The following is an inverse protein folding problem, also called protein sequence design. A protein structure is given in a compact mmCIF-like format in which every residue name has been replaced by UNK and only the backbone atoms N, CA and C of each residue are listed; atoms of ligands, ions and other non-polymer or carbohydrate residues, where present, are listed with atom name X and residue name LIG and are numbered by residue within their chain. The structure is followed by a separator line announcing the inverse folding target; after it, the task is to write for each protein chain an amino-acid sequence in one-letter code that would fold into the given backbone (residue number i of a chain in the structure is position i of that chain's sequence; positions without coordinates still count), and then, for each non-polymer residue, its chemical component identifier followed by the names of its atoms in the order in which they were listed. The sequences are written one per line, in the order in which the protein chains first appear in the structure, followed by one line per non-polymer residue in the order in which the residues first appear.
data_IF_148574000656
#
_entry.id   IF_148574000656
#
_cell.length_a   1.000
_cell.length_b   1.000
_cell.length_c   1.000
_cell.angle_alpha   90.00
_cell.angle_beta   90.00
_cell.angle_gamma   90.00
#
_symmetry.space_group_name_H-M   'P 1'
#
loop_
_entity.id
_entity.type
_entity.pdbx_description
1 polymer ?
#
# COMPACT_ATOMS: atom_id res chain seq x y z
N UNK A 1 12.74 5.00 -19.49
CA UNK A 1 12.87 4.22 -18.20
C UNK A 1 11.68 3.89 -17.80
N UNK A 2 11.45 2.41 -17.45
CA UNK A 2 10.41 1.78 -17.27
C UNK A 2 10.00 1.89 -15.85
N UNK A 3 10.00 2.26 -14.77
CA UNK A 3 9.89 2.36 -13.41
C UNK A 3 9.13 0.62 -12.68
N UNK A 4 9.59 0.06 -12.19
CA UNK A 4 9.22 -0.92 -11.67
C UNK A 4 9.26 -0.82 -10.12
N UNK A 5 7.85 -1.15 -9.60
CA UNK A 5 7.53 -0.75 -8.16
C UNK A 5 7.66 -1.89 -7.96
N UNK A 6 8.83 -2.12 -6.33
CA UNK A 6 8.67 -3.25 -5.83
C UNK A 6 7.89 -3.50 -4.98
N UNK A 7 7.37 -5.02 -5.06
CA UNK A 7 6.55 -5.49 -3.95
C UNK A 7 6.97 -5.71 -2.84
N UNK A 8 6.53 -5.71 -1.13
CA UNK A 8 7.04 -5.70 -0.34
C UNK A 8 7.84 -4.73 0.04
N UNK A 9 8.02 -3.39 -0.16
CA UNK A 9 8.67 -2.18 0.03
C UNK A 9 7.84 -1.27 0.64
N UNK A 10 8.10 -0.73 1.59
CA UNK A 10 7.19 0.33 2.55
C UNK A 10 7.77 1.31 1.47
N UNK A 11 6.69 2.20 0.50
CA UNK A 11 6.75 3.11 -0.05
C UNK A 11 6.02 4.33 0.52
N UNK A 12 6.32 5.53 0.13
CA UNK A 12 5.50 6.93 0.75
C UNK A 12 4.19 7.49 -0.43
N UNK A 13 3.20 7.49 -0.34
CA UNK A 13 2.44 8.43 -1.34
C UNK A 13 2.31 10.29 -1.09
N UNK A 14 1.87 10.60 -2.02
CA UNK A 14 1.73 12.05 -1.88
C UNK A 14 0.22 12.19 -1.03
N UNK A 15 0.61 13.15 0.18
CA UNK A 15 0.03 13.59 0.58
C UNK A 15 -1.60 14.18 0.41
N UNK A 16 -1.21 15.15 -1.20
CA UNK A 16 -2.45 15.46 -1.76
C UNK A 16 -3.33 14.26 -2.43
N UNK A 17 -2.69 13.13 -2.92
CA UNK A 17 -3.43 11.85 -2.93
C UNK A 17 -4.50 11.57 -1.81
N UNK A 18 -3.72 11.18 -0.91
CA UNK A 18 -4.45 10.74 0.34
C UNK A 18 -5.50 11.51 0.86
N UNK A 19 -5.27 12.92 1.09
CA UNK A 19 -6.97 13.49 1.24
C UNK A 19 -7.74 13.33 -0.81
N UNK A 20 -7.35 13.04 -1.49
CA UNK A 20 -8.63 13.06 -2.41
C UNK A 20 -9.35 11.87 -2.65
N UNK A 21 -8.78 10.17 -1.83
CA UNK A 21 -8.94 9.28 -1.75
C UNK A 21 -10.57 9.37 -1.23
N UNK A 22 -11.95 9.69 -1.81
CA UNK A 22 -13.31 9.66 -0.64
C UNK A 22 -12.94 8.87 -0.07
N UNK A 23 -13.59 9.53 1.08
CA UNK A 23 -14.18 8.53 2.37
C UNK A 23 -13.04 8.52 3.61
N UNK A 24 -11.53 8.87 3.31
CA UNK A 24 -10.90 8.72 4.18
C UNK A 24 -10.73 7.31 4.54
N UNK A 25 -10.57 6.87 3.55
CA UNK A 25 -10.22 4.95 3.58
C UNK A 25 -8.67 4.78 3.94
N UNK A 26 -7.63 5.54 3.53
CA UNK A 26 -6.30 5.17 3.67
C UNK A 26 -6.10 6.57 4.77
N UNK A 27 -5.38 6.02 6.40
CA UNK A 27 -4.96 6.62 7.30
C UNK A 27 -3.69 7.11 7.54
N UNK A 28 -2.70 5.91 6.43
CA UNK A 28 -1.21 6.56 6.69
C UNK A 28 -1.19 6.75 5.07
N UNK A 29 -0.18 7.76 4.69
CA UNK A 29 0.35 7.84 3.74
C UNK A 29 2.00 6.67 3.22
N UNK A 30 2.31 5.45 4.06
CA UNK A 30 2.70 4.85 3.68
C UNK A 30 2.65 3.45 3.35
N UNK A 31 2.21 2.67 2.23
CA UNK A 31 1.71 1.77 1.80
C UNK A 31 3.10 0.44 0.85
N UNK A 32 2.40 -0.48 1.30
CA UNK A 32 3.01 -1.82 0.51
C UNK A 32 2.37 -2.27 -0.61
N UNK A 33 3.12 -2.16 -1.62
CA UNK A 33 2.54 -3.44 -2.72
C UNK A 33 2.58 -4.70 -2.68
N UNK A 34 1.63 -5.60 -2.69
CA UNK A 34 1.61 -7.06 -2.65
C UNK A 34 1.40 -7.83 -3.54
N UNK A 35 0.90 -7.44 -4.83
CA UNK A 35 0.71 -8.06 -6.05
C UNK A 35 0.37 -7.16 -7.13
N UNK A 36 1.03 -7.44 -8.55
CA UNK A 36 0.40 -6.77 -10.12
C UNK A 36 0.27 -7.97 -10.56
N UNK A 37 -1.16 -7.25 -11.57
CA UNK A 37 -1.61 -8.05 -12.36
C UNK A 37 -2.07 -6.89 -13.43
N UNK A 38 -1.71 -7.62 -14.59
CA UNK A 38 -1.94 -6.58 -16.14
C UNK A 38 -1.48 -5.45 -15.67
N UNK A 39 -2.53 -4.37 -15.51
CA UNK A 39 -2.14 -2.94 -15.42
C UNK A 39 -2.67 -2.27 -14.51
N UNK A 40 -2.62 -3.61 -13.30
CA UNK A 40 -3.44 -3.01 -11.96
C UNK A 40 -2.37 -3.46 -11.17
N UNK A 41 -1.97 -2.74 -10.12
CA UNK A 41 -1.19 -3.11 -8.51
C UNK A 41 -2.14 -3.01 -7.44
N UNK A 42 -2.19 -3.96 -6.48
CA UNK A 42 -2.24 -4.27 -5.40
C UNK A 42 -1.67 -3.77 -4.20
N UNK A 43 -2.03 -2.80 -2.93
CA UNK A 43 -1.43 -2.42 -2.32
C UNK A 43 -2.20 -2.33 -1.09
N UNK A 44 -1.19 -2.76 0.29
CA UNK A 44 -2.10 -2.19 1.63
C UNK A 44 -1.68 -1.07 2.70
N UNK A 45 -2.70 -0.65 3.39
CA UNK A 45 -1.97 0.47 4.27
C UNK A 45 -1.07 -0.11 5.21
N UNK A 46 0.08 0.48 5.82
CA UNK A 46 1.09 0.69 7.03
C UNK A 46 1.17 1.27 7.88
N UNK A 47 1.14 0.83 8.92
CA UNK A 47 0.89 1.38 10.50
C UNK A 47 2.18 1.82 10.66
N UNK A 48 2.05 3.63 11.05
CA UNK A 48 3.68 4.17 11.04
C UNK A 48 3.61 3.44 12.74
N UNK A 49 2.97 3.54 13.79
CA UNK A 49 3.09 3.34 15.01
C UNK A 49 2.34 2.20 15.20
N UNK A 50 3.02 1.51 16.47
CA UNK A 50 1.82 0.30 16.86
C UNK A 50 1.81 1.26 18.48
N UNK A 51 0.67 1.46 18.68
CA UNK A 51 0.26 1.74 20.31
C UNK A 51 0.09 0.29 21.20
N UNK A 52 0.61 0.65 22.01
CA UNK A 52 0.28 -0.43 23.10
C UNK A 52 -1.02 -0.69 23.42
N UNK A 53 -1.50 -1.85 23.70
CA UNK A 53 -2.86 -2.12 23.61
C UNK A 53 -3.93 -2.36 21.83
N UNK A 54 -3.20 -2.25 20.98
CA UNK A 54 -4.20 -2.84 19.94
C UNK A 54 -3.94 -4.01 19.80
N UNK A 55 -4.96 -4.46 20.03
CA UNK A 55 -5.30 -6.27 20.27
C UNK A 55 -6.07 -6.44 18.68
N UNK A 56 -5.55 -5.76 17.56
CA UNK A 56 -6.52 -5.49 16.08
C UNK A 56 -5.91 -6.66 15.22
N UNK A 57 -6.83 -7.97 14.74
CA UNK A 57 -6.13 -8.87 14.14
C UNK A 57 -6.06 -8.47 13.08
N UNK A 58 -6.02 -7.36 12.66
CA UNK A 58 -5.96 -7.15 11.05
C UNK A 58 -4.78 -6.25 10.94
N UNK A 59 -3.57 -6.13 12.06
CA UNK A 59 -2.30 -5.27 11.72
C UNK A 59 -1.23 -6.74 12.39
N UNK A 60 -0.72 -6.86 11.16
CA UNK A 60 0.67 -7.81 11.53
C UNK A 60 1.69 -6.52 11.42
N UNK A 61 2.32 -6.31 12.68
CA UNK A 61 3.56 -5.93 13.19
C UNK A 61 4.92 -6.34 12.54
N UNK A 62 5.62 -5.72 12.02
CA UNK A 62 6.70 -6.39 11.59
C UNK A 62 7.92 -5.84 12.04
N UNK A 63 9.26 -6.27 12.23
CA UNK A 63 10.49 -6.11 12.89
C UNK A 63 11.31 -4.92 11.93
N UNK A 64 10.97 -3.87 12.41
CA UNK A 64 11.69 -2.71 11.50
C UNK A 64 13.33 -2.83 11.24
N UNK A 65 13.34 -3.40 11.91
CA UNK A 65 15.28 -3.68 12.59
C UNK A 65 16.19 -4.71 11.30
N UNK A 66 15.02 -5.64 10.83
CA UNK A 66 14.98 -6.37 10.47
C UNK A 66 14.95 -6.02 8.41
N UNK A 67 14.49 -5.32 8.26
CA UNK A 67 14.55 -4.51 7.17
C UNK A 67 15.58 -5.08 6.05
N UNK A 68 15.49 -5.27 4.42
CA UNK A 68 16.30 -5.80 3.69
C UNK A 68 16.61 -5.10 2.38
N UNK A 69 17.96 -4.40 2.13
CA UNK A 69 18.34 -4.22 0.36
C UNK A 69 18.22 -5.27 -0.65
N UNK A 70 17.85 -4.13 -0.89
CA UNK A 70 18.42 -5.26 -2.80
C UNK A 70 19.74 -5.94 -2.67
N UNK A 71 20.99 -5.28 -1.85
CA UNK A 71 22.22 -5.66 -1.75
C UNK A 71 22.07 -6.96 -0.97
N UNK A 72 21.13 -7.74 -0.41
CA UNK A 72 20.90 -8.12 0.85
C UNK A 72 21.56 -8.27 2.16
N UNK A 73 21.97 -6.52 2.33
CA UNK A 73 22.24 -6.19 4.01
C UNK A 73 21.43 -6.00 4.53
N UNK A 74 21.26 -5.83 5.79
CA UNK A 74 20.26 -5.50 6.80
C UNK A 74 20.12 -3.92 6.79
N UNK A 75 18.65 -3.43 7.17
CA UNK A 75 18.77 -1.99 7.07
C UNK A 75 17.24 -1.48 7.49
N UNK A 76 17.37 -0.56 9.01
CA UNK A 76 16.41 -0.22 9.60
C UNK A 76 15.08 0.15 8.16
N UNK A 77 13.67 0.02 8.72
CA UNK A 77 12.89 0.38 8.20
C UNK A 77 12.50 1.60 9.07
N UNK A 78 12.19 3.00 8.48
CA UNK A 78 12.03 4.11 9.36
C UNK A 78 10.35 4.29 8.89
N UNK A 79 10.07 3.87 7.94
CA UNK A 79 8.51 4.72 7.29
C UNK A 79 7.33 3.77 7.86
N UNK A 80 7.41 2.40 8.70
CA UNK A 80 6.31 2.20 9.23
C UNK A 80 7.13 1.03 9.88
N UNK A 81 5.90 0.54 10.78
CA UNK A 81 6.22 -0.82 12.01
C UNK A 81 5.19 -1.93 11.46
N UNK A 82 4.30 -1.76 10.88
CA UNK A 82 3.17 -2.75 11.24
C UNK A 82 2.59 -2.62 9.60
N UNK A 83 1.69 -3.85 9.28
CA UNK A 83 0.71 -3.87 8.09
C UNK A 83 -0.96 -3.96 8.08
N UNK A 84 -1.63 -3.14 7.88
CA UNK A 84 -3.07 -3.08 8.16
C UNK A 84 -3.89 -4.19 7.13
N UNK A 85 -4.36 -5.21 7.36
CA UNK A 85 -4.82 -6.46 6.34
C UNK A 85 -6.58 -6.19 6.54
N UNK A 86 -6.90 -5.25 7.00
CA UNK A 86 -8.13 -5.37 6.35
C UNK A 86 -9.01 -4.96 5.50
N UNK A 87 -7.96 -4.05 4.78
CA UNK A 87 -8.14 -3.87 3.75
C UNK A 87 -6.93 -3.98 2.30
N UNK A 88 -7.46 -4.58 1.21
CA UNK A 88 -6.42 -3.92 -0.22
C UNK A 88 -6.81 -3.36 -1.30
N UNK A 89 -6.12 -2.72 -1.56
CA UNK A 89 -6.87 -1.27 -2.47
C UNK A 89 -6.17 -1.80 -3.88
N UNK A 90 -7.09 -1.27 -5.04
CA UNK A 90 -6.19 -1.59 -5.99
C UNK A 90 -6.78 -0.39 -6.98
N UNK A 91 -5.43 0.02 -7.71
CA UNK A 91 -5.53 0.97 -8.64
C UNK A 91 -4.06 0.52 -9.87
N UNK A 92 -4.60 1.52 -11.20
CA UNK A 92 -3.60 1.37 -12.06
C UNK A 92 -2.11 1.51 -12.12
N UNK A 93 -1.53 0.71 -12.49
CA UNK A 93 -0.13 0.99 -12.62
C UNK A 93 0.52 2.12 -12.51
N UNK A 94 -0.26 2.75 -13.87
CA UNK A 94 0.37 4.39 -14.14
C UNK A 94 -0.06 5.24 -13.44
N UNK A 95 -1.42 4.97 -12.74
CA UNK A 95 -1.78 6.10 -11.82
C UNK A 95 -0.80 6.30 -10.66
N UNK A 96 -0.91 5.36 -9.81
CA UNK A 96 0.46 4.92 -8.48
C UNK A 96 1.58 5.77 -9.10
N UNK A 97 2.02 5.42 -10.01
CA UNK A 97 3.63 6.05 -10.01
C UNK A 97 3.40 7.66 -9.98
N UNK A 98 2.52 7.90 -10.59
CA UNK A 98 2.62 9.58 -10.38
C UNK A 98 2.25 9.93 -8.81
N UNK A 99 1.86 9.17 -7.84
CA UNK A 99 0.88 9.91 -6.64
C UNK A 99 2.34 8.80 -5.41
N UNK A 100 3.11 8.14 -5.93
CA UNK A 100 4.33 8.19 -4.65
C UNK A 100 5.00 9.41 -4.91
N UNK A 101 5.39 9.52 -3.71
CA UNK A 101 6.77 10.72 -3.02
C UNK A 101 7.64 10.28 -3.21
N UNK A 102 9.10 11.19 -3.53
CA UNK A 102 10.52 10.76 -3.68
C UNK A 102 10.79 9.09 -4.40
N UNK A 103 9.88 9.20 -5.97
CA UNK A 103 9.82 8.02 -6.44
C UNK A 103 11.39 7.72 -6.87
N UNK A 104 12.34 8.59 -7.25
CA UNK A 104 14.41 8.28 -7.51
C UNK A 104 14.20 7.36 -6.38
N UNK A 105 14.14 7.68 -4.76
CA UNK A 105 14.84 7.05 -3.89
C UNK A 105 13.97 5.23 -3.37
N UNK A 106 13.22 5.12 -4.14
CA UNK A 106 12.17 4.13 -3.89
C UNK A 106 13.55 3.09 -4.00
N UNK A 107 14.41 2.56 -5.07
CA UNK A 107 15.13 1.78 -5.45
C UNK A 107 16.07 1.81 -3.92
N UNK A 108 16.51 3.01 -2.98
CA UNK A 108 17.60 2.75 -1.88
C UNK A 108 16.50 2.55 -0.50
N UNK A 109 15.19 2.00 -0.73
CA UNK A 109 14.29 1.86 0.61
C UNK A 109 14.75 0.28 1.10
N UNK A 110 14.31 0.22 1.72
CA UNK A 110 14.66 -1.83 2.68
C UNK A 110 13.53 -2.56 2.45
N UNK A 111 13.19 -3.26 1.69
CA UNK A 111 12.43 -4.42 1.72
C UNK A 111 11.93 -4.84 3.21
N UNK A 112 10.52 -5.10 3.32
CA UNK A 112 10.39 -5.83 4.83
C UNK A 112 11.51 -7.18 4.99
N UNK A 113 11.72 -7.33 6.27
CA UNK A 113 12.01 -8.52 6.54
C UNK A 113 11.81 -9.71 6.01
N UNK A 114 12.51 -10.69 5.66
CA UNK A 114 12.15 -11.93 5.03
C UNK A 114 11.41 -13.03 5.82
N UNK A 115 11.79 -12.75 7.16
CA UNK A 115 10.70 -13.49 8.20
C UNK A 115 9.09 -12.85 8.19
N UNK A 116 8.92 -11.49 7.91
CA UNK A 116 7.46 -10.66 8.20
C UNK A 116 6.84 -10.93 6.40
N UNK A 117 7.90 -10.94 5.38
CA UNK A 117 7.24 -11.42 4.40
C UNK A 117 6.69 -12.58 4.35
N UNK A 118 7.12 -13.60 4.78
CA UNK A 118 6.24 -14.90 4.97
C UNK A 118 5.55 -14.67 6.19
N UNK A 119 5.30 -14.11 6.99
CA UNK A 119 4.70 -13.68 7.55
C UNK A 119 3.02 -12.99 7.10
N UNK A 120 3.39 -12.04 6.37
CA UNK A 120 2.33 -11.23 5.86
C UNK A 120 1.84 -12.54 4.62
N UNK A 121 2.67 -12.98 3.93
CA UNK A 121 2.41 -14.10 2.88
C UNK A 121 0.67 -14.73 3.43
N UNK A 122 0.98 -15.85 5.05
CA UNK A 122 0.82 -16.57 5.39
C UNK A 122 -0.52 -16.11 5.92
N UNK A 123 -0.51 -14.77 6.49
CA UNK A 123 -1.60 -14.21 6.99
C UNK A 123 -2.64 -13.88 6.35
N UNK A 124 -2.38 -13.15 5.16
CA UNK A 124 -3.09 -12.46 3.66
C UNK A 124 -3.66 -13.84 3.64
N UNK A 125 -3.32 -15.04 3.31
CA UNK A 125 -3.42 -16.28 2.67
C UNK A 125 -4.69 -16.91 3.48
N UNK A 126 -4.55 -16.53 4.59
CA UNK A 126 -5.40 -17.48 5.59
C UNK A 126 -6.28 -16.34 5.86
N UNK A 127 -6.61 -15.34 5.62
CA UNK A 127 -7.23 -13.77 5.51
C UNK A 127 -8.09 -14.09 4.28
N UNK A 128 -7.71 -14.45 3.10
CA UNK A 128 -8.51 -15.02 2.09
C UNK A 128 -9.41 -15.91 1.43
N UNK A 129 -8.84 -16.74 3.09
CA UNK A 129 -10.03 -17.87 3.03
C UNK A 129 -10.63 -17.84 3.93
N UNK A 130 -10.72 -17.46 4.27
CA UNK A 130 -11.78 -17.21 5.58
C UNK A 130 -13.20 -16.26 5.50
N UNK A 131 -14.77 -16.60 4.69
CA UNK A 131 -15.58 -16.40 4.25
C UNK A 131 -15.84 -15.40 5.31
N UNK A 132 -15.72 -15.33 6.50
CA UNK A 132 -16.21 -14.37 8.10
C UNK A 132 -15.63 -13.45 7.66
N UNK A 133 -14.21 -12.70 7.22
CA UNK A 133 -13.40 -12.12 7.61
C UNK A 133 -12.17 -11.64 6.32
N UNK A 134 -12.94 -11.58 5.49
CA UNK A 134 -12.37 -11.09 4.55
C UNK A 134 -12.26 -9.45 3.96
N UNK A 135 -10.42 -9.63 3.77
CA UNK A 135 -9.91 -8.09 3.59
C UNK A 135 -11.79 -7.25 2.60
N UNK A 136 -11.41 -6.20 2.96
CA UNK A 136 -12.22 -5.27 1.48
C UNK A 136 -11.77 -4.57 0.56
N UNK A 137 -11.76 -5.17 -0.24
CA UNK A 137 -11.52 -4.78 -1.97
C UNK A 137 -11.70 -2.82 -1.91
N UNK A 138 -10.59 -2.56 -2.35
CA UNK A 138 -11.29 -0.86 -2.49
C UNK A 138 -10.60 -0.53 -3.69
N UNK A 139 -11.09 -0.49 -4.86
CA UNK A 139 -10.88 0.12 -6.33
C UNK A 139 -10.45 1.42 -6.45
N UNK A 140 -9.49 2.45 -6.93
CA UNK A 140 -9.13 3.53 -6.89
C UNK A 140 -9.05 3.85 -8.15
N UNK A 141 -9.95 4.93 -8.61
CA UNK A 141 -10.79 5.39 -9.98
C UNK A 141 -10.31 6.74 -10.26
N UNK A 142 -10.19 6.86 -11.27
CA UNK A 142 -9.93 8.48 -11.53
C UNK A 142 -11.54 9.29 -11.44
N UNK A 143 -12.15 10.86 -10.90
CA UNK A 143 -13.33 10.82 -11.17
C UNK A 143 -13.30 11.28 -12.34
N UNK A 144 -14.31 10.97 -13.58
CA UNK A 144 -14.77 11.75 -14.80
C UNK A 144 -15.19 12.61 -13.74
N UNK A 145 -15.12 13.77 -14.39
CA UNK A 145 -16.01 14.63 -14.25
C UNK A 145 -16.84 14.50 -15.19
N UNK A 146 -17.97 14.42 -15.31
CA UNK A 146 -18.81 14.62 -16.31
C UNK A 146 -19.07 15.87 -16.86
N UNK A 147 -18.81 15.74 -17.97
CA UNK A 147 -18.72 17.40 -18.97
C UNK A 147 -19.84 17.38 -18.93
N UNK A 148 -20.85 18.10 -18.09
CA UNK A 148 -21.82 18.26 -18.45
C UNK A 148 -22.10 19.60 -18.99
N UNK A 149 -22.19 18.95 -20.93
CA UNK A 149 -22.87 19.28 -22.27
C UNK A 149 -23.88 19.81 -21.54
N UNK A 150 -24.00 21.18 -20.95
CA UNK A 150 -24.89 22.36 -21.49
C UNK A 150 -25.16 23.17 -22.74
N UNK A 151 -25.30 21.64 -23.85
CA UNK A 151 -25.52 22.52 -25.42
C UNK A 151 -26.77 23.75 -24.65
N UNK A 152 -26.06 24.68 -24.92
CA UNK A 152 -26.70 26.22 -24.88
C UNK A 152 -28.02 25.75 -25.59
N UNK A 153 -29.11 25.21 -25.77
CA UNK A 153 -30.83 25.28 -26.24
C UNK A 153 -31.07 27.17 -26.32
N UNK A 154 -30.66 27.94 -26.63
CA UNK A 154 -31.67 29.14 -27.34
C UNK A 154 -31.10 29.94 -28.35
#
# INVERSE_FOLDING_TARGET
MLITLPVLKPIKLKNDFINKIKGGSLKSDVIVLVAEDGEYVYFIECVKELNDGYNNKDILPFNPDEGVLKSGKFEKINLAKGIKLSKIFKIKYGEIISKLDEVDKIDSLPFIGINDQIKLVDKLTAKLQDTLDLPKLIVIQKSQKAQNNCAQAA
#
